data_IF_733031257232
#
_entry.id   IF_733031257232
#
_cell.length_a   1.000
_cell.length_b   1.000
_cell.length_c   1.000
_cell.angle_alpha   90.00
_cell.angle_beta   90.00
_cell.angle_gamma   90.00
#
_symmetry.space_group_name_H-M   'P 1'
#
loop_
_entity.id
_entity.type
_entity.pdbx_description
1 polymer ?
#
# COMPACT_ATOMS: atom_id res chain seq x y z
N UNK A 1 19.07 1.03 3.62
CA UNK A 1 17.38 1.64 3.94
C UNK A 1 16.88 2.43 3.39
N UNK A 2 15.17 2.45 3.22
CA UNK A 2 14.91 3.27 2.32
C UNK A 2 14.63 4.46 3.55
N UNK A 3 14.82 5.31 2.84
CA UNK A 3 15.45 6.93 3.32
C UNK A 3 13.54 7.10 3.44
N UNK A 4 12.86 7.63 4.56
CA UNK A 4 11.16 7.65 4.43
C UNK A 4 10.97 9.01 3.73
N UNK A 5 12.25 9.83 3.40
CA UNK A 5 11.80 10.64 2.08
C UNK A 5 11.49 10.77 0.98
N UNK A 6 12.04 9.30 0.69
CA UNK A 6 11.70 9.04 -0.59
C UNK A 6 10.45 8.28 -1.31
N UNK A 7 9.79 7.87 0.24
CA UNK A 7 8.22 7.59 0.20
C UNK A 7 7.38 8.79 0.03
N UNK A 8 7.56 9.56 0.86
CA UNK A 8 6.54 10.77 1.09
C UNK A 8 7.23 11.96 -0.59
N UNK A 9 8.43 11.92 -1.25
CA UNK A 9 8.36 12.56 -2.50
C UNK A 9 7.75 11.69 -3.19
N UNK A 10 7.88 10.52 -3.33
CA UNK A 10 6.90 9.59 -4.38
C UNK A 10 5.47 9.98 -4.54
N UNK A 11 5.46 10.04 -3.22
CA UNK A 11 3.75 10.36 -2.74
C UNK A 11 3.00 11.52 -3.19
N UNK A 12 3.80 12.64 -2.74
CA UNK A 12 3.59 14.15 -3.17
C UNK A 12 3.45 14.05 -4.53
N UNK A 13 4.39 13.85 -5.41
CA UNK A 13 4.46 13.48 -7.20
C UNK A 13 3.50 12.94 -7.69
N UNK A 14 3.03 11.99 -7.11
CA UNK A 14 1.76 10.85 -7.41
C UNK A 14 0.18 11.77 -6.95
N UNK A 15 0.00 12.03 -5.82
CA UNK A 15 -0.79 12.79 -5.60
C UNK A 15 -1.01 14.62 -6.00
N UNK A 16 -0.13 15.41 -6.37
CA UNK A 16 0.10 16.52 -7.36
C UNK A 16 -0.31 16.20 -8.91
N UNK A 17 -0.17 14.79 -9.79
CA UNK A 17 -0.29 14.35 -10.75
C UNK A 17 -1.94 14.41 -10.52
N UNK A 18 -2.55 13.48 -9.53
CA UNK A 18 -3.76 13.11 -9.50
C UNK A 18 -4.00 14.49 -9.38
N UNK A 19 -4.39 15.82 -8.53
CA UNK A 19 -4.91 16.80 -8.84
C UNK A 19 -5.00 17.82 -10.11
N UNK A 20 -3.92 17.47 -10.56
CA UNK A 20 -3.92 17.84 -11.98
C UNK A 20 -4.86 17.11 -13.36
N UNK A 21 -4.72 15.87 -12.81
CA UNK A 21 -5.89 15.00 -13.35
C UNK A 21 -7.41 15.09 -13.40
N UNK A 22 -7.76 15.57 -12.07
CA UNK A 22 -8.99 16.35 -12.09
C UNK A 22 -9.49 16.82 -12.63
N UNK A 23 -8.01 18.55 -12.77
CA UNK A 23 -8.72 19.65 -14.11
C UNK A 23 -9.83 20.27 -13.51
N UNK A 24 -9.88 20.91 -11.99
CA UNK A 24 -10.62 21.45 -11.64
C UNK A 24 -12.03 20.81 -10.62
N UNK A 25 -12.31 19.48 -10.86
CA UNK A 25 -13.33 18.71 -10.24
C UNK A 25 -12.73 18.53 -9.01
N UNK A 26 -13.80 18.53 -8.23
CA UNK A 26 -13.62 17.45 -6.81
C UNK A 26 -13.04 16.55 -6.42
N UNK A 27 -11.94 16.62 -5.59
CA UNK A 27 -11.76 15.07 -5.58
C UNK A 27 -12.32 14.31 -4.75
N UNK A 28 -12.83 12.78 -4.84
CA UNK A 28 -13.87 12.05 -4.05
C UNK A 28 -12.59 11.18 -2.97
N UNK A 29 -12.90 10.91 -2.29
CA UNK A 29 -12.56 9.68 -1.35
C UNK A 29 -11.13 9.52 -1.51
N UNK A 30 -10.02 10.60 -1.66
CA UNK A 30 -8.75 10.40 -1.54
C UNK A 30 -8.00 10.10 -0.68
N UNK A 31 -8.17 9.39 0.49
CA UNK A 31 -7.83 8.73 1.64
C UNK A 31 -7.78 7.41 1.28
N UNK A 32 -8.89 6.69 0.63
CA UNK A 32 -9.30 5.36 0.31
C UNK A 32 -8.51 5.15 -0.92
N UNK A 33 -8.32 6.08 -1.83
CA UNK A 33 -7.97 6.03 -3.09
C UNK A 33 -6.23 5.20 -2.87
N UNK A 34 -5.78 6.31 -1.95
CA UNK A 34 -4.23 6.39 -1.75
C UNK A 34 -3.71 5.06 -1.01
N UNK A 35 -4.68 4.91 -0.03
CA UNK A 35 -4.14 3.54 0.54
C UNK A 35 -4.64 2.52 0.37
N UNK A 36 -5.44 2.12 -0.89
CA UNK A 36 -5.31 1.05 -1.35
C UNK A 36 -4.55 0.92 -2.48
N UNK A 37 -4.38 2.09 -3.12
CA UNK A 37 -2.48 2.13 -3.79
C UNK A 37 -1.74 1.74 -3.13
N UNK A 38 -1.25 2.02 -1.82
CA UNK A 38 -0.52 2.05 -1.49
C UNK A 38 -0.42 0.21 -1.10
N UNK A 39 -1.47 0.01 -0.63
CA UNK A 39 -1.60 -0.99 0.44
C UNK A 39 -0.94 -2.22 -0.38
N UNK A 40 -1.72 -2.36 -1.27
CA UNK A 40 -1.71 -3.51 -1.63
C UNK A 40 -0.41 -4.17 -2.52
N UNK A 41 0.64 -3.20 -3.25
CA UNK A 41 1.46 -3.42 -3.80
C UNK A 41 3.01 -3.79 -2.54
N UNK A 42 2.52 -3.04 -1.22
CA UNK A 42 2.78 -3.16 -0.15
C UNK A 42 2.90 -5.01 0.43
N UNK A 43 1.95 -5.20 0.53
CA UNK A 43 1.54 -6.65 0.59
C UNK A 43 2.15 -7.48 0.26
N UNK A 44 2.02 -7.16 -1.23
CA UNK A 44 2.66 -8.50 -2.25
C UNK A 44 3.99 -8.41 -2.43
N UNK A 45 4.69 -7.00 -2.18
CA UNK A 45 6.03 -6.99 -2.46
C UNK A 45 7.11 -7.56 -1.07
N UNK A 46 6.17 -7.62 0.13
CA UNK A 46 6.38 -8.08 1.17
C UNK A 46 6.24 -9.93 1.51
N UNK A 47 4.74 -10.55 0.92
CA UNK A 47 4.69 -11.63 0.87
C UNK A 47 5.74 -12.04 -0.08
N UNK A 48 6.40 -11.55 -1.62
CA UNK A 48 7.27 -12.41 -2.41
C UNK A 48 8.32 -12.34 -1.32
N UNK A 49 8.78 -11.39 -0.74
CA UNK A 49 10.01 -11.54 -0.01
C UNK A 49 10.48 -12.79 0.92
N UNK A 50 9.30 -13.01 1.90
CA UNK A 50 8.89 -13.73 2.95
C UNK A 50 8.31 -15.01 1.94
N UNK A 51 8.48 -15.04 0.91
CA UNK A 51 8.49 -16.46 0.08
C UNK A 51 7.42 -17.34 0.26
N UNK A 52 5.83 -16.46 0.53
CA UNK A 52 4.69 -16.91 0.75
C UNK A 52 4.45 -17.31 2.20
N UNK A 53 5.50 -17.29 2.85
CA UNK A 53 5.12 -17.39 4.63
C UNK A 53 3.81 -16.11 5.42
N UNK A 54 2.64 -16.06 5.52
CA UNK A 54 1.97 -15.03 6.21
C UNK A 54 2.63 -14.80 7.04
N UNK A 55 3.47 -16.12 7.87
CA UNK A 55 3.69 -15.40 9.61
C UNK A 55 5.08 -14.73 9.26
N UNK A 56 5.44 -14.90 8.55
CA UNK A 56 6.77 -13.69 8.36
C UNK A 56 6.53 -12.54 7.80
N UNK A 57 5.90 -13.03 6.79
CA UNK A 57 5.43 -11.26 5.72
C UNK A 57 4.78 -10.68 6.96
N UNK A 58 3.95 -11.07 8.08
CA UNK A 58 3.12 -10.10 9.13
C UNK A 58 4.15 -9.44 9.81
N UNK A 59 5.11 -10.76 10.65
CA UNK A 59 6.71 -10.46 11.45
C UNK A 59 7.29 -8.67 10.77
N UNK A 60 7.68 -8.88 9.41
CA UNK A 60 8.55 -7.94 8.61
C UNK A 60 7.19 -6.73 8.59
N UNK A 61 6.42 -6.79 8.63
CA UNK A 61 4.83 -5.39 7.95
C UNK A 61 4.94 -5.52 9.45
N UNK A 62 4.94 -5.81 10.79
CA UNK A 62 4.81 -5.40 12.28
C UNK A 62 3.04 -5.10 11.96
N UNK A 63 2.77 -6.56 11.95
CA UNK A 63 0.99 -6.51 11.83
C UNK A 63 0.49 -7.77 11.89
N UNK A 64 -0.29 -7.74 12.57
CA UNK A 64 -1.06 -9.27 13.13
C UNK A 64 -1.26 -10.18 12.00
N UNK A 65 -0.99 -11.47 12.57
CA UNK A 65 -1.23 -12.41 11.23
C UNK A 65 -2.54 -12.24 11.02
N UNK A 66 -3.71 -11.89 11.77
CA UNK A 66 -4.89 -11.95 11.25
C UNK A 66 -5.72 -10.57 10.63
N UNK A 67 -4.87 -9.72 10.76
CA UNK A 67 -4.76 -8.26 10.37
C UNK A 67 -4.34 -8.62 8.92
N UNK A 68 -3.30 -9.33 8.54
CA UNK A 68 -2.45 -9.67 7.51
C UNK A 68 -3.32 -10.25 6.26
N UNK A 69 -3.94 -11.06 7.28
CA UNK A 69 -5.11 -12.41 6.37
C UNK A 69 -6.08 -11.78 5.70
N UNK A 70 -6.96 -10.93 7.05
CA UNK A 70 -8.19 -9.93 6.42
C UNK A 70 -7.71 -9.11 5.33
N UNK A 71 -6.68 -8.42 5.35
CA UNK A 71 -5.88 -7.10 4.05
C UNK A 71 -5.76 -8.16 2.98
N UNK A 72 -4.89 -9.34 3.18
CA UNK A 72 -5.06 -10.28 1.71
C UNK A 72 -6.36 -10.37 1.13
N UNK A 73 -7.22 -10.54 2.19
CA UNK A 73 -8.57 -10.93 1.33
C UNK A 73 -9.23 -10.38 0.53
N UNK A 74 -9.12 -8.42 1.36
CA UNK A 74 -9.74 -7.55 0.87
C UNK A 74 -9.62 -7.14 -0.22
N UNK A 75 -8.16 -7.62 -0.76
CA UNK A 75 -7.07 -6.73 -2.01
C UNK A 75 -7.41 -8.28 -2.56
N UNK A 76 -7.73 -8.91 -2.44
CA UNK A 76 -7.82 -10.59 -3.50
C UNK A 76 -6.12 -10.78 -3.78
N UNK A 77 -5.54 -10.52 -2.70
CA UNK A 77 -4.00 -11.34 -2.89
C UNK A 77 -4.15 -12.52 -2.44
N UNK A 78 -3.41 -13.25 -3.25
CA UNK A 78 -3.06 -15.10 -2.91
C UNK A 78 -1.79 -15.40 -2.54
N UNK A 79 -1.90 -15.83 -1.28
CA UNK A 79 -0.31 -15.73 -0.82
C UNK A 79 0.08 -17.54 -0.51
#
# INVERSE_FOLDING_TARGET
>A
MMDENDISRCLRKAIDGYFKDLDGEKPCAIYDMVIRSIEKPLLESVLHRAKGNKTHAAQMLGLNRNTLRKKMQDYHIKG
#
